data_IF_596381848485
#
_entry.id   IF_596381848485
#
_cell.length_a   1.000
_cell.length_b   1.000
_cell.length_c   1.000
_cell.angle_alpha   90.00
_cell.angle_beta   90.00
_cell.angle_gamma   90.00
#
_symmetry.space_group_name_H-M   'P 1'
#
loop_
_entity.id
_entity.type
_entity.pdbx_description
1 polymer ?
#
# COMPACT_ATOMS: atom_id res chain seq x y z
N UNK A 1 -6.56 7.07 -0.15
CA UNK A 1 -6.06 7.24 -1.69
C UNK A 1 -4.92 6.67 -1.46
N UNK A 2 -4.09 6.11 -2.67
CA UNK A 2 -2.56 5.88 -2.64
C UNK A 2 -2.01 6.53 -3.47
N UNK A 3 -0.53 6.94 -3.45
CA UNK A 3 -0.12 7.96 -4.76
C UNK A 3 1.22 6.80 -4.86
N UNK A 4 2.13 7.40 -6.03
CA UNK A 4 3.54 7.27 -6.07
C UNK A 4 4.42 7.81 -6.83
N UNK A 5 5.64 7.52 -6.53
CA UNK A 5 6.77 9.00 -7.22
C UNK A 5 6.32 8.96 -8.90
N UNK A 6 5.87 7.92 -9.50
CA UNK A 6 6.06 7.96 -10.68
C UNK A 6 4.81 8.54 -10.86
N UNK A 7 3.50 8.37 -10.66
CA UNK A 7 2.50 9.16 -10.81
C UNK A 7 2.49 10.61 -11.30
N UNK A 8 2.72 11.18 -9.63
CA UNK A 8 3.39 12.33 -9.58
C UNK A 8 4.50 13.00 -10.35
N UNK A 9 5.53 12.67 -10.37
CA UNK A 9 6.42 12.55 -11.78
C UNK A 9 5.69 12.75 -12.83
N UNK A 10 4.69 12.05 -13.27
CA UNK A 10 4.09 12.35 -14.81
C UNK A 10 3.21 13.10 -14.41
N UNK A 11 2.92 13.86 -13.83
CA UNK A 11 1.65 15.00 -13.64
C UNK A 11 2.42 16.07 -13.55
N UNK A 12 3.91 16.37 -13.35
CA UNK A 12 4.71 17.34 -13.28
C UNK A 12 4.91 18.30 -12.12
N UNK A 13 3.94 17.95 -11.04
CA UNK A 13 3.66 18.46 -10.00
C UNK A 13 5.14 18.54 -8.66
N UNK A 14 4.92 18.67 -8.03
CA UNK A 14 5.69 18.92 -6.81
C UNK A 14 5.01 17.93 -5.46
N UNK A 15 5.93 17.22 -5.93
CA UNK A 15 5.35 15.72 -4.79
C UNK A 15 4.65 16.16 -3.39
N UNK A 16 5.71 16.75 -3.04
CA UNK A 16 4.97 17.25 -1.19
C UNK A 16 3.89 18.15 -1.52
N UNK A 17 4.03 19.31 -2.31
CA UNK A 17 2.60 19.76 -2.34
C UNK A 17 1.54 18.83 -3.14
N UNK A 18 1.64 18.48 -3.66
CA UNK A 18 0.53 17.39 -4.21
C UNK A 18 0.09 16.24 -3.17
N UNK A 19 0.69 15.72 -2.38
CA UNK A 19 0.29 14.90 -1.16
C UNK A 19 -0.36 15.96 -0.04
N UNK A 20 -0.14 17.12 0.34
CA UNK A 20 -0.84 17.70 1.24
C UNK A 20 -1.88 18.14 0.52
N UNK A 21 -2.10 18.71 -0.82
CA UNK A 21 -3.68 18.91 -1.49
C UNK A 21 -4.59 17.90 -1.72
N UNK A 22 -3.94 16.37 -1.86
CA UNK A 22 -4.72 15.25 -1.53
C UNK A 22 -5.52 14.50 -0.51
N UNK A 23 -4.33 15.33 0.70
CA UNK A 23 -4.64 15.04 2.03
C UNK A 23 -5.78 16.04 2.30
N UNK A 24 -5.71 17.20 2.47
CA UNK A 24 -7.05 18.11 2.77
C UNK A 24 -8.22 18.54 1.78
N UNK A 25 -8.23 16.81 0.68
CA UNK A 25 -9.33 17.00 0.28
C UNK A 25 -10.32 15.08 0.55
N UNK A 26 -9.13 14.77 0.80
CA UNK A 26 -9.78 13.00 1.57
C UNK A 26 -9.90 12.62 2.61
N UNK A 27 -10.87 12.65 3.59
CA UNK A 27 -10.21 12.55 4.95
C UNK A 27 -10.10 10.96 5.23
N UNK A 28 -10.05 10.15 4.38
CA UNK A 28 -9.34 9.13 4.96
C UNK A 28 -7.63 8.57 4.52
N UNK A 29 -7.37 7.35 5.43
CA UNK A 29 -5.71 7.51 4.73
C UNK A 29 -5.32 7.94 3.56
N UNK A 30 -4.13 8.54 3.26
CA UNK A 30 -3.63 9.38 1.69
C UNK A 30 -2.11 8.31 1.74
N UNK A 31 -1.36 7.15 1.37
CA UNK A 31 -0.49 6.55 1.03
C UNK A 31 0.32 7.95 0.57
N UNK A 32 1.56 8.03 1.09
CA UNK A 32 2.80 8.84 0.51
C UNK A 32 4.28 7.94 0.41
N UNK A 33 4.52 7.42 -0.83
CA UNK A 33 5.73 6.64 -1.28
C UNK A 33 7.32 7.43 -0.44
N UNK A 34 8.06 6.88 -0.25
CA UNK A 34 9.77 7.29 0.05
C UNK A 34 10.22 7.17 -0.64
N UNK A 35 11.49 7.62 -1.41
CA UNK A 35 12.26 7.29 -2.52
C UNK A 35 13.02 6.26 -2.54
N UNK A 36 13.65 6.69 -1.02
CA UNK A 36 15.03 5.50 -0.97
C UNK A 36 14.83 4.71 -0.64
N UNK A 37 15.95 3.74 -0.49
CA UNK A 37 15.52 1.85 -0.27
C UNK A 37 16.57 1.42 0.63
N UNK A 38 17.71 2.54 1.37
CA UNK A 38 17.88 2.52 2.67
C UNK A 38 17.43 2.86 4.06
N UNK A 39 17.40 2.16 4.97
CA UNK A 39 17.00 2.51 6.24
C UNK A 39 16.84 3.92 6.73
N UNK A 40 18.47 4.30 7.15
CA UNK A 40 18.25 5.71 7.62
C UNK A 40 17.81 6.86 6.73
N UNK A 41 17.83 6.90 5.22
CA UNK A 41 17.10 7.57 4.37
C UNK A 41 15.48 8.00 4.39
N UNK A 42 15.51 6.33 4.28
CA UNK A 42 13.74 5.84 4.65
C UNK A 42 13.20 6.43 5.99
N UNK A 43 13.93 6.48 6.66
CA UNK A 43 13.32 6.62 7.90
C UNK A 43 12.99 8.46 8.29
N UNK A 44 14.38 9.14 7.51
CA UNK A 44 14.17 10.15 7.59
C UNK A 44 13.17 11.07 6.78
N UNK A 45 13.01 10.29 5.42
CA UNK A 45 12.14 10.78 4.77
C UNK A 45 10.83 10.62 4.81
N UNK A 46 10.30 9.39 5.73
CA UNK A 46 8.54 8.53 6.36
C UNK A 46 8.89 9.97 7.59
N UNK A 47 9.27 10.44 8.03
CA UNK A 47 9.06 10.76 9.30
C UNK A 47 9.08 12.59 8.60
N UNK A 48 9.59 13.11 7.63
CA UNK A 48 8.85 14.05 6.91
C UNK A 48 7.55 13.96 6.11
N UNK A 49 7.24 12.97 5.29
CA UNK A 49 6.61 12.63 5.17
C UNK A 49 5.01 12.85 6.08
N UNK A 50 5.16 11.98 7.36
CA UNK A 50 4.11 11.81 8.02
C UNK A 50 4.13 13.33 8.86
N UNK A 51 4.31 14.31 8.73
CA UNK A 51 4.62 15.44 9.44
C UNK A 51 3.40 16.62 8.26
N UNK A 52 3.32 16.03 7.23
CA UNK A 52 2.85 17.11 6.09
C UNK A 52 1.06 17.52 6.66
N UNK A 53 0.34 16.04 6.92
CA UNK A 53 -0.62 15.91 7.34
C UNK A 53 -1.35 14.63 8.24
N UNK A 54 -2.31 14.74 9.38
CA UNK A 54 -2.54 13.90 10.39
C UNK A 54 -3.36 12.50 9.30
N UNK A 55 -3.58 12.90 8.17
CA UNK A 55 -4.37 11.31 7.48
C UNK A 55 -2.76 10.96 6.21
N UNK A 56 -1.60 11.30 6.94
CA UNK A 56 -0.61 10.45 5.53
C UNK A 56 -0.49 9.20 6.50
N UNK A 57 -0.40 8.19 5.16
CA UNK A 57 0.35 6.83 5.70
C UNK A 57 1.74 6.92 4.75
N UNK A 58 2.76 6.62 5.84
CA UNK A 58 4.16 6.33 4.98
C UNK A 58 3.97 5.10 3.90
N UNK A 59 4.02 5.02 2.87
CA UNK A 59 4.59 3.97 2.33
C UNK A 59 5.97 3.35 1.83
N UNK A 60 6.32 1.92 2.22
CA UNK A 60 7.79 1.72 2.51
C UNK A 60 7.73 0.38 1.32
N UNK A 61 8.70 0.60 0.91
CA UNK A 61 8.96 -0.97 -0.06
C UNK A 61 9.10 -2.26 0.59
N UNK A 62 8.88 -3.46 0.61
CA UNK A 62 8.90 -4.67 0.72
C UNK A 62 10.32 -5.50 1.02
N UNK A 63 10.99 -4.80 1.88
CA UNK A 63 12.80 -5.25 1.81
C UNK A 63 12.60 -5.19 3.20
N UNK A 64 14.30 -5.64 3.42
CA UNK A 64 14.97 -5.56 4.71
C UNK A 64 14.78 -4.55 5.27
N UNK A 65 15.38 -3.32 4.75
CA UNK A 65 15.50 -1.88 5.36
C UNK A 65 13.79 -1.39 5.14
N UNK A 66 13.03 -1.65 4.28
CA UNK A 66 11.69 -1.17 4.22
C UNK A 66 10.82 -1.95 5.73
N UNK A 67 11.09 -3.07 5.84
CA UNK A 67 10.11 -4.02 7.41
C UNK A 67 10.76 -3.14 8.14
N UNK A 68 12.41 -2.70 8.57
CA UNK A 68 12.93 -1.89 9.34
C UNK A 68 12.37 -0.85 9.90
N UNK A 69 12.03 -0.01 8.73
CA UNK A 69 10.98 1.58 8.67
C UNK A 69 9.67 1.42 9.30
N UNK A 70 9.34 0.30 8.40
CA UNK A 70 7.91 0.22 8.81
C UNK A 70 8.11 -0.22 10.16
N UNK A 71 8.91 -1.07 11.19
CA UNK A 71 8.73 -1.16 12.55
C UNK A 71 8.83 -0.03 13.49
N UNK A 72 10.23 0.92 12.88
CA UNK A 72 10.29 2.04 13.36
C UNK A 72 9.33 3.00 13.66
N UNK A 73 8.89 3.62 12.48
CA UNK A 73 7.46 4.56 12.34
C UNK A 73 6.80 3.71 13.13
N UNK A 74 5.97 2.67 13.10
CA UNK A 74 4.67 2.13 13.65
C UNK A 74 4.94 2.55 15.30
N UNK A 75 6.04 2.34 15.31
CA UNK A 75 6.82 2.12 17.00
C UNK A 75 6.30 3.71 17.49
N UNK A 76 6.54 4.93 16.59
CA UNK A 76 6.34 5.91 16.67
C UNK A 76 4.70 6.28 16.44
N UNK A 77 3.77 6.00 15.94
CA UNK A 77 2.43 5.69 15.83
C UNK A 77 2.07 6.35 14.46
N UNK A 78 3.01 6.46 13.86
CA UNK A 78 2.56 6.66 12.22
C UNK A 78 2.56 4.91 11.41
N UNK A 79 1.00 5.42 10.73
CA UNK A 79 0.50 4.43 9.78
C UNK A 79 1.82 4.62 8.82
N UNK A 80 1.51 2.96 8.34
CA UNK A 80 2.64 2.40 7.58
C UNK A 80 1.73 1.65 6.47
N UNK A 81 2.44 1.62 5.15
CA UNK A 81 2.01 0.94 3.77
C UNK A 81 3.51 0.10 3.49
N UNK A 82 2.95 -1.22 3.34
CA UNK A 82 4.27 -1.85 3.05
C UNK A 82 4.16 -2.09 1.77
N UNK A 83 4.93 -1.96 0.55
CA UNK A 83 4.09 -2.01 -0.53
C UNK A 83 5.21 -2.85 -1.09
N UNK A 84 5.02 -3.60 -2.60
CA UNK A 84 5.65 -4.27 -3.76
C UNK A 84 5.86 -5.79 -3.02
N UNK A 85 4.75 -6.29 -2.42
CA UNK A 85 4.18 -7.96 -2.09
C UNK A 85 3.92 -8.62 -3.07
N UNK A 86 4.62 -9.75 -3.43
CA UNK A 86 4.52 -10.48 -4.13
C UNK A 86 4.20 -11.87 -3.72
N UNK A 87 3.91 -12.32 -2.03
CA UNK A 87 3.94 -13.94 -1.30
C UNK A 87 3.38 -13.59 -0.13
N UNK A 88 2.46 -14.94 0.20
CA UNK A 88 2.11 -14.33 1.58
C UNK A 88 2.86 -14.51 2.40
N UNK A 89 4.08 -15.28 2.76
CA UNK A 89 5.49 -14.67 3.49
C UNK A 89 5.83 -13.55 3.98
N UNK A 90 5.91 -13.04 2.76
CA UNK A 90 6.83 -11.16 2.62
C UNK A 90 5.80 -10.40 3.68
N UNK A 91 3.76 -10.91 3.18
CA UNK A 91 2.85 -10.22 4.22
C UNK A 91 2.52 -10.18 5.48
N UNK A 92 3.11 -11.79 5.88
CA UNK A 92 3.24 -11.76 6.93
C UNK A 92 4.32 -11.46 7.60
N UNK A 93 5.55 -11.27 7.10
CA UNK A 93 6.44 -10.44 7.83
C UNK A 93 6.14 -8.62 8.14
N UNK A 94 5.43 -8.22 7.13
CA UNK A 94 4.76 -7.11 7.13
C UNK A 94 3.84 -6.54 8.18
N UNK A 95 3.27 -7.85 8.24
CA UNK A 95 1.86 -7.89 9.82
C UNK A 95 2.92 -7.81 11.26
N UNK A 96 4.26 -8.67 10.83
CA UNK A 96 4.65 -8.80 12.39
C UNK A 96 5.93 -7.42 12.48
N UNK A 97 6.10 -6.30 11.65
CA UNK A 97 6.58 -5.40 11.57
C UNK A 97 5.39 -4.57 11.85
N UNK A 98 4.37 -4.39 12.00
CA UNK A 98 3.35 -3.65 12.56
C UNK A 98 2.64 -2.28 11.19
N UNK A 99 2.42 -3.08 10.43
CA UNK A 99 2.08 -2.51 8.90
C UNK A 99 0.44 -2.23 9.35
N UNK A 100 0.29 -0.49 9.11
CA UNK A 100 -1.49 -0.68 9.18
C UNK A 100 -2.08 -0.78 7.66
N UNK A 101 -1.21 -1.23 6.82
CA UNK A 101 -1.71 -1.65 4.89
C UNK A 101 -0.83 -2.82 4.40
N UNK A 102 -1.13 -3.45 4.02
CA UNK A 102 0.15 -4.40 3.17
C UNK A 102 -0.13 -4.24 1.58
N UNK A 103 0.18 -4.19 1.08
CA UNK A 103 -0.23 -3.53 -0.35
C UNK A 103 0.24 -4.88 -1.73
N UNK A 104 -0.22 -5.92 -1.80
CA UNK A 104 0.39 -7.06 -2.70
C UNK A 104 -0.50 -6.54 -4.22
N UNK A 105 0.52 -7.15 -5.15
CA UNK A 105 0.53 -6.87 -6.58
C UNK A 105 -0.15 -7.23 -7.42
N UNK A 106 -1.40 -7.51 -7.30
CA UNK A 106 -1.75 -8.72 -7.97
C UNK A 106 -1.76 -8.65 -9.68
N UNK A 107 -1.85 -7.99 -10.28
CA UNK A 107 -1.75 -7.65 -11.78
C UNK A 107 -0.54 -7.31 -12.03
N UNK A 108 0.78 -7.67 -11.58
CA UNK A 108 2.36 -8.17 -11.57
C UNK A 108 2.36 -9.18 -11.70
N UNK A 109 1.54 -10.22 -10.80
CA UNK A 109 1.47 -11.33 -10.73
C UNK A 109 0.96 -12.31 -12.40
N UNK A 110 0.00 -11.40 -11.99
CA UNK A 110 -1.11 -12.01 -13.50
C UNK A 110 -0.16 -11.76 -15.00
N UNK A 111 0.26 -10.35 -15.06
CA UNK A 111 1.50 -10.23 -16.07
C UNK A 111 2.75 -11.15 -16.49
N UNK A 112 3.25 -12.06 -14.95
CA UNK A 112 4.36 -13.05 -15.42
C UNK A 112 3.50 -14.31 -15.45
N UNK A 113 2.05 -14.80 -15.30
CA UNK A 113 1.31 -15.66 -15.33
C UNK A 113 0.98 -16.72 -14.17
N UNK A 114 1.34 -15.75 -13.17
CA UNK A 114 0.85 -16.20 -11.52
C UNK A 114 -0.54 -16.30 -11.49
N UNK A 115 -1.03 -16.46 -10.36
CA UNK A 115 -2.22 -16.32 -9.58
C UNK A 115 -2.10 -14.59 -8.62
N UNK A 116 -2.30 -14.24 -9.20
CA UNK A 116 -2.21 -12.61 -8.39
C UNK A 116 -3.48 -12.89 -7.07
N UNK A 117 -4.62 -13.33 -7.73
CA UNK A 117 -5.43 -13.39 -6.60
C UNK A 117 -5.71 -14.46 -5.51
N UNK A 118 -4.99 -15.86 -5.70
CA UNK A 118 -4.67 -16.96 -4.78
C UNK A 118 -3.69 -15.74 -3.89
N UNK A 119 -2.67 -15.12 -4.12
CA UNK A 119 -2.47 -14.43 -3.47
C UNK A 119 -3.32 -13.39 -2.41
N UNK A 120 -4.37 -12.87 -2.55
CA UNK A 120 -4.94 -11.83 -1.90
C UNK A 120 -5.49 -13.29 -1.10
N UNK A 121 -6.05 -14.22 -1.34
CA UNK A 121 -6.58 -15.42 -0.56
C UNK A 121 -5.83 -15.98 0.60
N UNK A 122 -4.78 -16.00 -0.02
CA UNK A 122 -3.96 -16.87 1.20
C UNK A 122 -3.34 -15.60 2.19
N UNK A 123 -3.10 -14.25 1.98
CA UNK A 123 -2.92 -13.27 2.87
C UNK A 123 -4.00 -13.13 3.67
N UNK A 124 -5.39 -12.85 3.06
CA UNK A 124 -6.46 -12.95 4.16
C UNK A 124 -6.75 -13.92 5.24
N UNK A 125 -6.70 -15.54 4.54
CA UNK A 125 -6.63 -16.46 5.15
C UNK A 125 -5.74 -16.72 6.31
N UNK A 126 -4.06 -16.10 6.35
CA UNK A 126 -3.18 -15.81 7.34
C UNK A 126 -3.82 -14.88 8.56
N UNK A 127 -4.13 -13.83 7.72
CA UNK A 127 -4.31 -12.60 8.77
C UNK A 127 -5.83 -12.64 9.47
N UNK A 128 -6.48 -13.32 9.07
CA UNK A 128 -7.90 -13.96 9.70
C UNK A 128 -7.52 -14.85 10.91
N UNK A 129 -6.76 -15.54 10.54
CA UNK A 129 -6.26 -17.09 11.25
C UNK A 129 -5.24 -16.93 12.93
N UNK A 130 -4.74 -15.15 12.26
CA UNK A 130 -3.99 -14.79 13.66
C UNK A 130 -4.14 -13.45 14.04
N UNK A 131 -5.45 -13.01 14.07
CA UNK A 131 -5.81 -11.80 14.17
C UNK A 131 -4.64 -10.70 14.17
N UNK A 132 -4.37 -10.81 12.90
CA UNK A 132 -3.66 -9.18 12.68
C UNK A 132 -4.49 -8.03 12.20
N UNK A 133 -3.70 -6.63 12.61
CA UNK A 133 -5.01 -5.82 12.95
C UNK A 133 -4.84 -5.09 11.46
N UNK A 134 -3.57 -5.64 10.53
CA UNK A 134 -2.71 -4.88 8.92
C UNK A 134 -4.00 -5.37 7.97
N UNK A 135 -4.05 -4.33 7.46
CA UNK A 135 -5.40 -4.25 6.13
C UNK A 135 -4.84 -4.45 5.30
N UNK A 136 -5.65 -5.63 4.45
CA UNK A 136 -5.16 -6.22 2.71
C UNK A 136 -5.27 -4.79 2.06
N UNK A 137 -4.93 -4.39 1.63
CA UNK A 137 -4.39 -3.12 0.21
C UNK A 137 -4.46 -4.00 -1.01
N UNK A 138 -5.13 -4.48 -1.52
CA UNK A 138 -4.92 -4.94 -3.14
C UNK A 138 -4.86 -3.78 -3.98
N UNK A 139 -3.89 -3.90 -4.58
CA UNK A 139 -2.60 -3.02 -5.63
C UNK A 139 -2.36 -4.01 -7.29
N UNK A 140 -1.94 -2.78 -7.80
CA UNK A 140 -1.45 -3.35 -9.01
C UNK A 140 -3.14 -4.26 -9.95
N UNK A 141 -4.41 -3.84 -9.72
CA UNK A 141 -5.80 -3.80 -10.46
C UNK A 141 -5.51 -3.80 -11.76
N UNK A 142 -5.82 -4.59 -12.56
CA UNK A 142 -6.15 -4.20 -13.85
C UNK A 142 -7.93 -4.85 -14.44
N UNK A 143 -8.81 -5.18 -13.57
CA UNK A 143 -10.07 -5.61 -14.23
C UNK A 143 -10.91 -5.05 -13.33
N UNK A 144 -12.26 -4.82 -13.77
CA UNK A 144 -13.04 -4.66 -12.86
C UNK A 144 -13.13 -6.22 -11.65
N UNK A 145 -13.15 -7.38 -12.63
CA UNK A 145 -12.90 -8.50 -12.10
C UNK A 145 -12.18 -9.03 -10.50
N UNK A 146 -11.04 -8.36 -10.80
CA UNK A 146 -9.85 -7.93 -9.51
C UNK A 146 -10.37 -7.14 -8.14
N UNK A 147 -11.64 -6.30 -8.20
CA UNK A 147 -12.23 -5.94 -7.42
C UNK A 147 -13.23 -6.58 -6.84
N UNK A 148 -14.06 -7.33 -7.62
CA UNK A 148 -15.09 -8.38 -7.37
C UNK A 148 -14.23 -9.23 -6.49
N UNK A 149 -13.44 -9.88 -6.77
CA UNK A 149 -12.76 -11.48 -5.84
C UNK A 149 -12.16 -10.33 -5.08
N UNK A 150 -11.18 -9.33 -4.75
CA UNK A 150 -10.78 -9.05 -3.69
C UNK A 150 -11.76 -8.78 -2.70
N UNK A 151 -12.78 -8.14 -3.26
CA UNK A 151 -13.89 -7.92 -1.91
C UNK A 151 -15.09 -9.69 -1.68
N UNK A 152 -14.80 -10.72 -2.67
CA UNK A 152 -15.74 -11.46 -2.19
C UNK A 152 -14.41 -13.10 -1.46
N UNK A 153 -13.11 -12.34 -1.42
CA UNK A 153 -12.34 -13.24 -0.46
C UNK A 153 -12.11 -12.23 0.58
N UNK A 154 -12.94 -11.14 0.89
CA UNK A 154 -12.70 -10.34 2.27
C UNK A 154 -11.28 -9.15 2.07
N UNK A 155 -10.79 -9.09 1.32
CA UNK A 155 -9.83 -8.11 1.49
C UNK A 155 -10.06 -6.41 1.53
N UNK A 156 -9.63 -5.67 2.88
CA UNK A 156 -10.39 -4.52 3.62
C UNK A 156 -10.12 -3.06 2.85
N UNK A 157 -9.21 -3.15 1.20
CA UNK A 157 -9.03 -1.93 0.56
C UNK A 157 -8.93 -2.62 -1.08
N UNK A 158 -8.83 -1.79 -2.21
CA UNK A 158 -8.77 -2.20 -3.22
C UNK A 158 -8.22 -0.09 -3.84
N UNK A 159 -7.01 -0.62 -4.23
CA UNK A 159 -6.67 0.60 -5.35
C UNK A 159 -6.27 0.54 -6.76
N UNK A 160 -6.95 1.32 -7.40
CA UNK A 160 -7.49 1.13 -8.74
C UNK A 160 -7.50 2.43 -9.33
N UNK A 161 -6.81 2.43 -10.90
CA UNK A 161 -6.44 3.37 -11.64
C UNK A 161 -7.96 3.89 -12.17
N UNK A 162 -7.92 5.04 -12.35
CA UNK A 162 -9.22 5.92 -12.31
C UNK A 162 -10.33 5.30 -13.83
N UNK A 163 -9.64 4.65 -14.84
CA UNK A 163 -10.54 4.05 -15.96
C UNK A 163 -10.89 2.56 -15.35
N UNK A 164 -10.46 1.85 -14.34
CA UNK A 164 -11.20 0.48 -13.65
C UNK A 164 -11.89 0.70 -12.75
N UNK A 165 -12.13 2.09 -12.22
CA UNK A 165 -13.09 3.10 -11.76
C UNK A 165 -14.57 2.82 -12.49
N UNK A 166 -14.30 4.10 -13.41
CA UNK A 166 -14.93 4.28 -14.49
C UNK A 166 -15.88 3.17 -14.66
N UNK A 167 -15.56 1.78 -15.36
CA UNK A 167 -15.48 0.49 -15.78
C UNK A 167 -16.59 -0.11 -14.61
N UNK A 168 -16.49 -0.04 -13.40
CA UNK A 168 -17.68 -0.34 -12.81
C UNK A 168 -19.00 0.26 -12.84
N UNK A 169 -19.21 1.59 -13.46
CA UNK A 169 -21.03 1.81 -13.89
C UNK A 169 -21.70 1.71 -15.14
N UNK A 170 -20.43 0.48 -15.51
CA UNK A 170 -20.93 0.32 -16.89
C UNK A 170 -21.85 -1.69 -16.93
#
# INVERSE_FOLDING_TARGET
MTTNPSLIAKSGRNILEAISEICSLVDGPVSAEVAATDYETMIAEGRKLAKLADNVTVKVPLTEDGLRTCRTLSDEGTDVNVTLCFAAGQALLAAKAGATFISPFVGRLDDIGQDGMGLIEEIVTIYDQYGFDTEVLVASVRSTQHVVDAATMGADVVTLPPKILGALYK
#
